data_IF_340141978007
#
_entry.id   IF_340141978007
#
_cell.length_a   1.000
_cell.length_b   1.000
_cell.length_c   1.000
_cell.angle_alpha   90.00
_cell.angle_beta   90.00
_cell.angle_gamma   90.00
#
_symmetry.space_group_name_H-M   'P 1'
#
loop_
_entity.id
_entity.type
_entity.pdbx_description
1 polymer ?
#
# COMPACT_ATOMS: atom_id res chain seq x y z
N UNK A 1 -7.13 16.30 -23.16
CA UNK A 1 -6.50 15.67 -22.07
C UNK A 1 -6.24 14.81 -20.88
N UNK A 2 -5.70 13.38 -21.55
CA UNK A 2 -5.96 12.75 -20.70
C UNK A 2 -5.11 12.83 -19.56
N UNK A 3 -5.13 13.29 -18.72
CA UNK A 3 -4.02 12.97 -17.34
C UNK A 3 -4.27 11.64 -16.76
N UNK A 4 -3.33 10.83 -17.24
CA UNK A 4 -2.75 9.32 -15.80
C UNK A 4 -2.46 8.57 -16.71
N UNK A 5 -1.17 8.15 -17.01
CA UNK A 5 0.02 7.08 -17.43
C UNK A 5 0.63 6.34 -16.24
N UNK A 6 -0.57 6.02 -15.46
CA UNK A 6 -0.01 5.55 -13.82
C UNK A 6 -0.54 4.88 -12.89
N UNK A 7 -0.13 3.71 -12.20
CA UNK A 7 -1.13 2.92 -10.89
C UNK A 7 -2.23 4.40 -10.53
N UNK A 8 -3.64 3.60 -10.22
CA UNK A 8 -4.46 4.58 -9.71
C UNK A 8 -4.73 3.92 -8.49
N UNK A 9 -5.29 4.58 -7.28
CA UNK A 9 -5.59 3.82 -5.91
C UNK A 9 -7.23 4.42 -6.13
N UNK A 10 -7.80 2.85 -6.28
CA UNK A 10 -9.14 2.64 -6.25
C UNK A 10 -9.54 2.63 -5.02
N UNK A 11 -9.41 2.18 -3.86
CA UNK A 11 -9.64 1.94 -2.50
C UNK A 11 -8.57 1.50 -1.42
N UNK A 12 -8.61 1.88 -0.52
CA UNK A 12 -7.73 1.64 0.27
C UNK A 12 -8.65 1.11 2.13
N UNK A 13 -8.10 0.15 2.86
CA UNK A 13 -8.94 -0.74 3.80
C UNK A 13 -7.63 -0.93 4.79
N UNK A 14 -8.51 -0.87 6.31
CA UNK A 14 -7.56 -2.00 7.42
C UNK A 14 -8.33 -2.77 7.82
N UNK A 15 -8.04 -3.98 7.86
CA UNK A 15 -8.87 -5.03 8.46
C UNK A 15 -7.42 -5.36 9.48
N UNK A 16 -8.61 -6.31 11.19
CA UNK A 16 -7.91 -6.37 12.31
C UNK A 16 -7.57 -8.19 11.62
N UNK A 17 -6.39 -8.40 12.52
CA UNK A 17 -5.53 -9.78 11.95
C UNK A 17 -6.69 -10.78 12.45
N UNK A 18 -6.88 -12.09 11.78
CA UNK A 18 -7.52 -13.23 11.55
C UNK A 18 -7.60 -13.73 12.95
N UNK A 19 -6.75 -13.46 14.10
CA UNK A 19 -6.30 -14.04 15.38
C UNK A 19 -6.28 -12.92 16.60
N UNK A 20 -6.63 -11.77 16.04
CA UNK A 20 -6.80 -10.73 16.81
C UNK A 20 -7.84 -11.55 18.23
N UNK A 21 -9.01 -11.63 17.93
CA UNK A 21 -10.15 -11.96 18.72
C UNK A 21 -10.62 -10.31 19.59
N UNK A 22 -10.98 -10.60 20.52
CA UNK A 22 -10.95 -9.23 21.16
C UNK A 22 -9.75 -8.12 22.26
N UNK A 23 -8.92 -8.57 21.33
CA UNK A 23 -7.55 -8.03 22.18
C UNK A 23 -7.59 -6.73 21.43
N UNK A 24 -6.78 -5.62 21.82
CA UNK A 24 -6.75 -4.33 21.61
C UNK A 24 -5.44 -3.76 21.41
N UNK A 25 -4.66 -3.58 20.52
CA UNK A 25 -3.61 -3.40 20.03
C UNK A 25 -2.54 -4.61 19.59
N UNK A 26 -3.21 -5.21 18.64
CA UNK A 26 -2.91 -6.50 18.11
C UNK A 26 -2.64 -5.66 16.54
N UNK A 27 -1.57 -6.40 15.69
CA UNK A 27 -1.65 -5.82 13.91
C UNK A 27 -2.78 -5.97 13.42
N UNK A 28 -2.98 -5.25 12.57
CA UNK A 28 -3.54 -5.83 11.44
C UNK A 28 -3.16 -5.81 10.36
N UNK A 29 -4.17 -5.90 8.73
CA UNK A 29 -3.92 -5.76 7.82
C UNK A 29 -3.71 -4.54 7.10
N UNK A 30 -3.31 -3.62 6.62
CA UNK A 30 -3.64 -2.94 5.42
C UNK A 30 -3.69 -3.31 3.99
N UNK A 31 -4.84 -2.75 3.14
CA UNK A 31 -4.88 -3.10 2.09
C UNK A 31 -4.88 -2.30 1.19
N UNK A 32 -4.79 -1.86 0.00
CA UNK A 32 -4.77 -1.32 -1.23
C UNK A 32 -5.26 -1.97 -2.36
N UNK A 33 -6.24 -1.16 -3.02
CA UNK A 33 -6.59 -1.79 -4.27
C UNK A 33 -5.91 -0.84 -5.40
N UNK A 34 -5.33 -1.34 -6.08
CA UNK A 34 -4.88 -0.77 -7.71
C UNK A 34 -4.89 -0.96 -8.43
N UNK A 35 -5.69 0.21 -9.35
CA UNK A 35 -5.74 -0.59 -10.91
C UNK A 35 -4.70 0.30 -11.65
N UNK A 36 -4.14 -0.96 -12.59
CA UNK A 36 -2.66 -0.61 -13.39
C UNK A 36 -3.63 -0.13 -14.18
N UNK A 37 -3.42 1.16 -15.01
CA UNK A 37 -3.61 1.90 -16.37
C UNK A 37 -2.91 2.00 -17.61
N UNK A 38 -1.84 1.44 -17.51
CA UNK A 38 -1.06 1.29 -18.85
C UNK A 38 -0.49 0.10 -18.58
N UNK A 39 -0.02 -0.65 -20.41
CA UNK A 39 0.57 -1.99 -20.47
C UNK A 39 2.06 -1.13 -20.26
N UNK A 40 2.92 -1.25 -19.32
CA UNK A 40 4.19 -0.52 -18.70
C UNK A 40 4.49 -1.43 -17.62
N UNK A 41 5.81 -1.46 -17.69
CA UNK A 41 6.02 -1.84 -16.12
C UNK A 41 5.71 -0.63 -15.67
N UNK A 42 5.03 -1.29 -13.83
CA UNK A 42 5.12 0.08 -13.21
C UNK A 42 6.01 -0.44 -11.90
N UNK A 43 6.05 0.27 -10.63
CA UNK A 43 6.51 0.09 -9.49
C UNK A 43 6.16 1.18 -8.62
N UNK A 44 5.61 0.15 -7.51
CA UNK A 44 4.94 1.08 -6.59
C UNK A 44 5.86 0.70 -4.72
N UNK A 45 5.79 2.32 -4.38
CA UNK A 45 6.40 1.87 -3.38
C UNK A 45 5.98 2.32 -2.07
N UNK A 46 5.84 1.32 -0.99
CA UNK A 46 5.12 1.29 0.13
C UNK A 46 5.94 1.17 1.43
N UNK A 47 5.43 2.74 2.02
CA UNK A 47 6.74 3.14 3.20
C UNK A 47 5.88 2.98 4.87
N UNK A 48 6.05 2.10 5.49
CA UNK A 48 5.91 1.64 6.84
C UNK A 48 6.79 2.29 7.86
N UNK A 49 6.12 3.62 8.06
CA UNK A 49 6.48 3.94 9.56
C UNK A 49 5.35 5.54 10.44
N UNK A 50 5.54 6.36 11.36
CA UNK A 50 4.97 7.26 11.69
C UNK A 50 5.38 8.21 11.24
N UNK A 51 4.32 8.92 10.54
CA UNK A 51 4.15 10.02 9.51
C UNK A 51 4.99 11.54 10.64
N UNK A 52 4.93 11.47 11.63
CA UNK A 52 4.77 12.46 12.43
C UNK A 52 6.53 12.50 13.16
N UNK A 53 7.16 11.06 13.12
CA UNK A 53 8.41 10.92 13.87
C UNK A 53 9.53 10.80 12.84
N UNK A 54 10.18 11.83 12.49
CA UNK A 54 11.61 11.84 11.71
C UNK A 54 12.69 10.96 12.19
N UNK A 55 12.83 10.22 13.41
CA UNK A 55 13.64 10.20 14.10
C UNK A 55 14.00 8.19 13.58
N UNK A 56 12.65 7.84 13.37
CA UNK A 56 12.36 6.55 13.19
C UNK A 56 12.78 5.77 11.67
N UNK A 57 13.31 5.07 11.53
CA UNK A 57 13.42 4.36 10.60
C UNK A 57 12.47 3.89 10.01
N UNK A 58 12.22 4.16 8.98
CA UNK A 58 10.75 3.35 7.97
C UNK A 58 11.30 1.61 7.43
N UNK A 59 10.28 1.14 7.41
CA UNK A 59 10.23 -0.35 6.85
C UNK A 59 9.90 0.16 4.88
N UNK A 60 10.58 -0.69 3.97
CA UNK A 60 10.05 0.14 3.06
C UNK A 60 9.54 -1.19 1.95
N UNK A 61 8.60 -1.20 1.06
CA UNK A 61 7.95 -2.31 0.39
C UNK A 61 8.40 -2.26 -0.71
N UNK A 62 8.39 -2.81 -1.72
CA UNK A 62 8.51 -2.49 -3.38
C UNK A 62 7.84 -3.45 -3.74
N UNK A 63 6.61 -3.30 -4.71
CA UNK A 63 5.91 -4.17 -5.77
C UNK A 63 6.19 -3.29 -6.98
N UNK A 64 6.80 -4.74 -7.71
CA UNK A 64 6.70 -4.18 -9.59
C UNK A 64 6.10 -5.16 -10.40
N UNK A 65 5.35 -4.62 -10.93
CA UNK A 65 3.97 -5.14 -11.49
C UNK A 65 5.03 -4.85 -13.34
N UNK A 66 4.44 -5.72 -14.04
CA UNK A 66 4.79 -5.75 -15.79
C UNK A 66 3.50 -6.67 -16.57
N UNK A 67 2.78 -5.48 -16.73
CA UNK A 67 1.37 -5.88 -17.84
C UNK A 67 1.71 -5.65 -18.81
N UNK A 68 1.57 -7.24 -19.61
CA UNK A 68 1.80 -7.60 -20.91
C UNK A 68 0.61 -7.13 -22.09
#
# INVERSE_FOLDING_TARGET
MTLSEGPRVDAEANAQGEDAGDLVGVGGTHEWHIAVTANVKQTIEGVRGQAWDPAQSPEYYTLTIDVQ
#
